data_IF_798195408020
#
_entry.id   IF_798195408020
#
_cell.length_a   1.000
_cell.length_b   1.000
_cell.length_c   1.000
_cell.angle_alpha   90.00
_cell.angle_beta   90.00
_cell.angle_gamma   90.00
#
_symmetry.space_group_name_H-M   'P 1'
#
loop_
_entity.id
_entity.type
_entity.pdbx_description
1 polymer ?
#
# COMPACT_ATOMS: atom_id res chain seq x y z
N UNK A 1 18.38 -3.32 -38.18
CA UNK A 1 17.35 -2.10 -38.16
C UNK A 1 15.43 -2.37 -38.18
N UNK A 2 15.30 -3.77 -39.14
CA UNK A 2 14.11 -4.22 -39.30
C UNK A 2 13.07 -4.71 -37.82
N UNK A 3 13.49 -4.59 -36.96
CA UNK A 3 13.09 -5.13 -35.63
C UNK A 3 12.75 -4.01 -34.80
N UNK A 4 12.83 -2.37 -34.98
CA UNK A 4 12.94 -1.34 -33.97
C UNK A 4 11.40 -1.49 -33.89
N UNK A 5 10.60 -1.21 -34.92
CA UNK A 5 9.24 -1.15 -35.15
C UNK A 5 8.28 -1.97 -34.06
N UNK A 6 8.95 -3.25 -34.47
CA UNK A 6 8.32 -4.55 -33.79
C UNK A 6 8.59 -4.57 -31.98
N UNK A 7 9.37 -3.98 -31.40
CA UNK A 7 9.90 -3.94 -30.71
C UNK A 7 9.07 -2.74 -29.61
N UNK A 8 9.01 -1.78 -30.38
CA UNK A 8 8.16 -0.72 -29.65
C UNK A 8 6.62 -1.60 -29.62
N UNK A 9 6.18 -1.67 -30.45
CA UNK A 9 5.31 -2.78 -30.53
C UNK A 9 4.85 -3.49 -29.36
N UNK A 10 5.85 -4.42 -28.69
CA UNK A 10 5.94 -5.31 -27.57
C UNK A 10 5.74 -4.00 -26.22
N UNK A 11 5.58 -2.86 -26.36
CA UNK A 11 5.44 -1.99 -24.97
C UNK A 11 3.99 -1.77 -24.89
N UNK A 12 3.04 -1.91 -25.87
CA UNK A 12 1.55 -1.57 -26.58
C UNK A 12 1.14 -2.39 -25.17
N UNK A 13 1.24 -3.52 -25.15
CA UNK A 13 0.08 -4.31 -24.18
C UNK A 13 0.18 -4.27 -22.96
N UNK A 14 1.99 -3.54 -22.23
CA UNK A 14 2.07 -3.62 -21.08
C UNK A 14 1.74 -2.38 -20.79
N UNK A 15 1.32 -1.22 -21.59
CA UNK A 15 0.92 0.25 -21.41
C UNK A 15 -0.80 -0.02 -21.29
N UNK A 16 -1.57 -1.34 -21.49
CA UNK A 16 -3.06 -1.58 -21.65
C UNK A 16 -3.16 -2.19 -20.21
N UNK A 17 -2.55 -3.03 -20.10
CA UNK A 17 -2.45 -3.34 -18.76
C UNK A 17 -2.20 -2.80 -17.33
N UNK A 18 -1.53 -1.93 -17.56
CA UNK A 18 -1.07 -0.31 -16.86
C UNK A 18 -2.00 0.05 -16.51
N UNK A 19 -2.62 0.47 -17.43
CA UNK A 19 -4.03 1.22 -17.72
C UNK A 19 -5.44 0.15 -16.52
N UNK A 20 -5.45 -0.64 -17.06
CA UNK A 20 -6.71 -1.40 -16.41
C UNK A 20 -6.34 -2.16 -14.70
N UNK A 21 -4.80 -1.68 -14.58
CA UNK A 21 -4.61 -2.49 -13.07
C UNK A 21 -4.59 -0.76 -12.68
N UNK A 22 -4.55 0.48 -12.93
CA UNK A 22 -4.43 1.72 -12.13
C UNK A 22 -6.11 2.26 -12.05
N UNK A 23 -6.60 1.64 -12.47
CA UNK A 23 -8.85 2.09 -13.02
C UNK A 23 -8.89 1.00 -11.49
N UNK A 24 -8.77 0.24 -10.91
CA UNK A 24 -8.78 -1.29 -9.70
C UNK A 24 -7.38 -1.14 -8.61
N UNK A 25 -6.88 -0.01 -8.80
CA UNK A 25 -6.00 0.43 -7.70
C UNK A 25 -6.90 0.65 -6.31
N UNK A 26 -6.11 1.78 -5.46
CA UNK A 26 -6.50 1.99 -4.30
C UNK A 26 -7.72 3.15 -4.64
N UNK A 27 -8.66 3.18 -3.90
CA UNK A 27 -9.96 4.41 -3.44
C UNK A 27 -8.80 5.79 -3.12
N UNK A 28 -7.73 6.13 -3.70
CA UNK A 28 -7.59 7.13 -2.67
C UNK A 28 -8.25 8.21 -2.02
N UNK A 29 -9.25 8.52 -3.11
CA UNK A 29 -10.35 9.84 -2.57
C UNK A 29 -11.86 8.67 -2.77
N UNK A 30 -12.91 9.37 -1.65
CA UNK A 30 -14.08 9.22 -1.70
C UNK A 30 -14.66 9.52 -2.73
N UNK A 31 -15.90 9.20 -3.84
CA UNK A 31 -15.91 9.22 -4.76
C UNK A 31 -17.13 10.82 -4.90
N UNK A 32 -16.85 11.60 -5.69
CA UNK A 32 -17.23 13.18 -6.52
C UNK A 32 -16.10 13.77 -6.23
N UNK A 33 -15.10 14.01 -6.84
CA UNK A 33 -14.43 14.93 -7.43
C UNK A 33 -15.05 15.71 -8.30
N UNK A 34 -15.71 17.16 -8.73
CA UNK A 34 -16.26 17.59 -9.92
C UNK A 34 -15.91 18.22 -10.35
N UNK A 35 -14.20 18.88 -9.84
CA UNK A 35 -13.48 19.75 -10.01
C UNK A 35 -12.74 19.30 -11.19
N UNK A 36 -12.17 20.25 -12.90
CA UNK A 36 -11.31 19.56 -13.50
C UNK A 36 -10.15 19.47 -13.42
N UNK A 37 -9.14 20.59 -12.07
CA UNK A 37 -8.10 20.37 -11.37
C UNK A 37 -8.17 19.34 -10.03
N UNK A 38 -9.36 19.10 -9.60
CA UNK A 38 -8.83 18.27 -8.46
C UNK A 38 -9.49 16.46 -9.43
N UNK A 39 -10.02 16.47 -10.32
CA UNK A 39 -9.42 14.93 -11.36
C UNK A 39 -8.15 15.00 -11.79
N UNK A 40 -7.69 15.80 -12.04
CA UNK A 40 -6.85 15.83 -13.13
C UNK A 40 -5.16 15.27 -11.69
N UNK A 41 -6.09 16.11 -10.98
CA UNK A 41 -4.76 15.74 -9.54
C UNK A 41 -5.18 14.42 -8.68
N UNK A 42 -5.85 14.14 -8.93
CA UNK A 42 -6.27 12.64 -8.85
C UNK A 42 -5.59 11.79 -9.49
N UNK A 43 -5.63 11.75 -10.75
CA UNK A 43 -5.23 10.58 -11.72
C UNK A 43 -3.62 10.86 -11.84
N UNK A 44 -3.23 11.95 -11.70
CA UNK A 44 -1.69 11.68 -11.63
C UNK A 44 -0.89 11.52 -9.97
N UNK A 45 -2.02 11.66 -8.85
CA UNK A 45 -1.64 10.76 -7.54
C UNK A 45 -1.64 9.44 -7.92
N UNK A 46 -2.63 8.41 -8.32
CA UNK A 46 -2.70 7.74 -8.21
C UNK A 46 -1.69 6.63 -9.62
N UNK A 47 -1.56 7.63 -11.00
CA UNK A 47 -0.50 7.18 -11.55
C UNK A 47 0.64 7.56 -10.68
N UNK A 48 1.17 8.36 -10.22
CA UNK A 48 2.70 7.89 -9.22
C UNK A 48 2.53 6.83 -8.05
N UNK A 49 1.60 6.72 -7.21
CA UNK A 49 1.75 5.85 -6.16
C UNK A 49 1.04 4.32 -7.24
N UNK A 50 1.03 4.36 -8.32
CA UNK A 50 1.01 2.83 -8.58
C UNK A 50 2.22 2.60 -9.15
N UNK A 51 2.90 3.17 -9.97
CA UNK A 51 4.22 3.19 -10.15
C UNK A 51 5.31 3.33 -9.48
N UNK A 52 5.59 3.96 -8.22
CA UNK A 52 6.20 3.90 -7.09
C UNK A 52 5.94 2.24 -6.22
N UNK A 53 4.36 1.71 -6.34
CA UNK A 53 4.02 0.67 -5.77
C UNK A 53 5.17 -0.23 -7.23
N UNK A 54 5.09 -0.19 -8.65
CA UNK A 54 5.82 -0.94 -9.15
C UNK A 54 6.75 -1.38 -9.26
N UNK A 55 7.49 -0.66 -9.04
CA UNK A 55 9.05 -0.32 -8.97
C UNK A 55 9.07 -1.07 -7.46
N UNK A 56 8.30 -0.39 -6.45
CA UNK A 56 8.90 -1.24 -4.57
C UNK A 56 9.82 -2.21 -5.09
N UNK A 57 9.51 -3.63 -4.96
CA UNK A 57 9.47 -5.07 -5.33
C UNK A 57 11.44 -5.15 -5.69
N UNK A 58 11.61 -4.06 -6.88
CA UNK A 58 12.96 -3.90 -7.29
C UNK A 58 13.91 -3.04 -6.45
N UNK A 59 13.37 -2.24 -5.02
CA UNK A 59 14.18 -1.20 -4.50
C UNK A 59 14.65 -1.79 -2.96
N UNK A 60 13.42 -2.63 -3.02
CA UNK A 60 13.58 -2.74 -1.45
C UNK A 60 13.60 -4.66 -1.47
N UNK A 61 14.45 -5.39 -0.68
CA UNK A 61 14.60 -6.43 -0.59
C UNK A 61 13.89 -7.09 -0.33
N UNK A 62 12.95 -6.76 1.36
CA UNK A 62 12.29 -6.92 1.78
C UNK A 62 10.70 -7.64 0.78
N UNK A 63 10.58 -6.72 -0.11
CA UNK A 63 9.67 -7.12 -1.46
C UNK A 63 10.24 -8.15 -2.27
N UNK A 64 11.20 -8.18 -2.62
CA UNK A 64 11.64 -9.16 -3.69
C UNK A 64 11.30 -10.03 -3.97
N UNK A 65 10.45 -10.86 -3.47
CA UNK A 65 9.44 -12.19 -3.53
C UNK A 65 8.12 -11.89 -4.43
N UNK A 66 8.12 -10.36 -4.36
CA UNK A 66 6.74 -9.78 -4.99
C UNK A 66 6.81 -9.65 -6.61
N UNK A 67 8.50 -9.63 -7.16
CA UNK A 67 8.76 -9.68 -8.29
C UNK A 67 8.16 -10.41 -9.80
N UNK A 68 8.20 -11.51 -9.14
CA UNK A 68 6.84 -11.92 -10.16
C UNK A 68 5.83 -12.67 -9.79
N UNK A 69 5.00 -12.06 -8.63
CA UNK A 69 3.85 -12.32 -7.89
C UNK A 69 2.71 -11.32 -9.06
N UNK A 70 1.42 -11.62 -8.77
CA UNK A 70 0.58 -10.41 -9.32
C UNK A 70 0.45 -9.56 -8.96
N UNK A 71 0.66 -8.48 -9.90
CA UNK A 71 0.12 -6.54 -8.94
C UNK A 71 -0.85 -6.55 -8.16
N UNK A 72 -1.68 -7.18 -7.81
CA UNK A 72 -2.88 -7.15 -6.95
C UNK A 72 -2.72 -8.07 -6.01
N UNK A 73 -1.84 -9.27 -5.83
CA UNK A 73 -1.34 -9.53 -4.93
C UNK A 73 -0.68 -8.74 -3.75
N UNK A 74 0.80 -8.35 -4.44
CA UNK A 74 1.28 -7.12 -4.18
C UNK A 74 1.06 -6.15 -3.50
N UNK A 75 0.03 -5.69 -4.57
CA UNK A 75 -1.15 -4.58 -4.08
C UNK A 75 -1.70 -4.97 -2.66
N UNK A 76 -2.49 -5.72 -2.24
CA UNK A 76 -2.80 -6.62 -1.22
C UNK A 76 -2.15 -6.58 0.18
N UNK A 77 -1.25 -7.18 -0.28
CA UNK A 77 0.36 -7.38 0.87
C UNK A 77 0.40 -6.01 1.79
N UNK A 78 0.97 -5.05 0.41
CA UNK A 78 0.90 -3.77 0.82
C UNK A 78 0.42 -3.08 1.55
N UNK A 79 -0.72 -2.85 1.31
CA UNK A 79 -1.96 -2.20 2.00
C UNK A 79 -1.90 -2.98 3.45
N UNK A 80 -1.76 -4.43 3.40
CA UNK A 80 -1.83 -4.86 5.01
C UNK A 80 -1.00 -4.78 5.62
N UNK A 81 0.26 -4.21 5.30
CA UNK A 81 1.47 -3.83 5.50
C UNK A 81 1.26 -1.86 6.82
N UNK A 82 0.77 -1.06 5.80
CA UNK A 82 0.07 0.03 5.80
C UNK A 82 -0.60 0.16 6.43
N UNK A 83 -2.01 -0.19 6.51
CA UNK A 83 -2.71 -0.76 7.56
C UNK A 83 -2.45 -1.14 8.92
N UNK A 84 -1.10 -1.79 8.87
CA UNK A 84 -0.66 -2.60 10.58
C UNK A 84 0.04 -1.03 11.30
N UNK A 85 0.97 -0.52 9.85
CA UNK A 85 2.02 0.24 10.32
C UNK A 85 1.01 2.00 10.82
N UNK A 86 -0.07 1.91 10.33
CA UNK A 86 -1.36 2.97 10.71
C UNK A 86 -1.93 2.88 12.09
N UNK A 87 -2.48 1.72 12.51
CA UNK A 87 -2.89 1.46 13.36
C UNK A 87 -1.75 1.46 14.35
N UNK A 88 -0.52 0.81 14.65
CA UNK A 88 0.80 0.65 15.32
C UNK A 88 0.96 2.44 15.56
N UNK A 89 1.04 3.39 14.66
CA UNK A 89 1.24 4.62 15.09
C UNK A 89 0.46 5.56 15.61
N UNK A 90 -1.22 5.46 15.48
CA UNK A 90 -1.94 5.97 15.43
C UNK A 90 -2.16 5.16 17.47
N UNK A 91 -2.22 3.95 17.41
CA UNK A 91 -2.23 3.44 19.03
C UNK A 91 -1.19 3.88 19.92
N UNK A 92 0.05 3.95 19.58
CA UNK A 92 1.60 4.34 19.73
C UNK A 92 1.05 5.86 20.74
N UNK A 93 0.71 6.76 19.14
CA UNK A 93 0.39 8.06 19.55
C UNK A 93 -0.85 8.37 20.97
N UNK A 94 -1.49 7.40 20.67
CA UNK A 94 -3.03 7.46 21.71
C UNK A 94 -1.93 6.80 22.88
N UNK A 95 -1.14 6.15 23.07
CA UNK A 95 -0.47 5.68 24.48
C UNK A 95 0.23 7.09 25.30
N UNK A 96 1.02 7.90 24.51
CA UNK A 96 2.18 8.97 24.48
C UNK A 96 0.74 9.93 25.25
N UNK A 97 0.08 10.65 24.45
CA UNK A 97 -1.22 11.49 24.78
C UNK A 97 -1.58 10.99 26.07
N UNK A 98 -2.40 9.78 26.20
CA UNK A 98 -3.10 9.76 27.78
C UNK A 98 -1.75 9.28 28.71
N UNK A 99 -1.50 10.53 29.30
CA UNK A 99 -0.76 10.77 30.46
C UNK A 99 -1.29 9.92 31.41
N UNK A 100 -0.90 8.60 32.07
CA UNK A 100 -1.36 7.78 32.82
C UNK A 100 -3.00 6.50 31.96
N UNK A 101 -2.46 6.15 31.11
CA UNK A 101 -4.07 5.23 30.55
C UNK A 101 -3.60 3.76 31.42
N UNK A 102 -4.28 3.79 33.21
CA UNK A 102 -4.21 2.93 33.47
C UNK A 102 -5.30 1.40 32.60
N UNK A 103 -6.33 1.82 31.69
CA UNK A 103 -6.71 0.84 31.06
C UNK A 103 -5.78 0.08 30.10
N UNK A 104 -4.80 0.69 29.68
CA UNK A 104 -3.80 0.25 28.68
C UNK A 104 -2.63 -0.50 29.42
N UNK A 105 -1.93 -0.14 30.53
CA UNK A 105 -1.19 -0.82 31.84
C UNK A 105 -2.04 -2.19 32.37
N UNK A 106 -3.65 -2.04 32.56
CA UNK A 106 -4.59 -3.48 32.89
C UNK A 106 -4.48 -4.27 31.69
N UNK A 107 -4.50 -3.71 30.82
CA UNK A 107 -4.63 -4.90 29.77
C UNK A 107 -3.21 -5.49 29.04
N UNK A 108 -2.25 -4.60 29.26
CA UNK A 108 -0.75 -4.92 29.08
C UNK A 108 -0.36 -6.01 30.22
N UNK A 109 -0.57 -5.99 31.59
CA UNK A 109 -0.74 -6.68 32.63
C UNK A 109 -1.65 -7.86 32.30
N UNK A 110 -2.66 -7.88 31.62
CA UNK A 110 -3.90 -8.85 31.46
C UNK A 110 -2.72 -10.05 30.30
N UNK A 111 -2.56 -9.20 29.31
CA UNK A 111 -1.69 -10.15 28.09
C UNK A 111 0.14 -10.60 28.65
N UNK A 112 0.43 -10.15 29.53
CA UNK A 112 1.20 -11.29 29.97
C UNK A 112 1.36 -12.23 30.91
N UNK A 113 0.31 -11.88 31.92
CA UNK A 113 -0.74 -13.17 32.56
C UNK A 113 -0.56 -14.20 31.94
N UNK A 114 -1.52 -13.72 30.64
CA UNK A 114 -1.66 -14.99 29.67
C UNK A 114 -0.86 -15.58 29.14
N UNK A 115 0.38 -14.84 28.69
CA UNK A 115 1.37 -15.53 27.98
C UNK A 115 2.25 -16.47 29.17
N UNK A 116 2.33 -15.89 30.27
CA UNK A 116 3.24 -16.56 30.75
C UNK A 116 2.17 -17.92 31.92
N UNK A 117 0.37 -17.73 31.45
CA UNK A 117 0.13 -19.42 31.59
C UNK A 117 0.02 -20.47 30.80
N UNK A 118 0.78 -20.30 29.17
CA UNK A 118 0.54 -20.71 28.67
C UNK A 118 2.07 -21.50 28.26
N UNK A 119 3.21 -21.11 29.48
CA UNK A 119 3.84 -21.69 29.56
C UNK A 119 4.33 -22.96 30.35
#
# INVERSE_FOLDING_TARGET
MQFIPLLCYTFRWNIEVSYYEQKTFWSLCSYMLRSRKGIEMLVNLINISYCAMKILPYQEESFSKYRTESMQEFRFALSEQIRQQVFYTTFVRNIETSIKSSVVMKALKQLIRQQCWHL
#
